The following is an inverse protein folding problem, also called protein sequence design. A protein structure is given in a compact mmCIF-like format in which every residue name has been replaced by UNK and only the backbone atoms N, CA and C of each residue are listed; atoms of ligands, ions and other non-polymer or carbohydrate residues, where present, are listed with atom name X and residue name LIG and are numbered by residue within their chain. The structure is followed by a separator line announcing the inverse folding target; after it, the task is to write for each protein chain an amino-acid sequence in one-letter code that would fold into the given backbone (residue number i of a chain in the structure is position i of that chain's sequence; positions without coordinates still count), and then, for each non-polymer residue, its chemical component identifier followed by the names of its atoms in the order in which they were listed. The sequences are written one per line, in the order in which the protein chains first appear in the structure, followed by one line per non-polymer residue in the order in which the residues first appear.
data_IF_612922620507
#
_entry.id   IF_612922620507
#
_cell.length_a   1.000
_cell.length_b   1.000
_cell.length_c   1.000
_cell.angle_alpha   90.00
_cell.angle_beta   90.00
_cell.angle_gamma   90.00
#
_symmetry.space_group_name_H-M   'P 1'
#
loop_
_entity.id
_entity.type
_entity.pdbx_description
1 polymer ?
#
# COMPACT_ATOMS: atom_id res chain seq x y z
N UNK A 1 -2.21 7.46 15.25
CA UNK A 1 -2.91 7.05 14.24
C UNK A 1 -2.94 7.44 12.94
N UNK A 2 -2.31 6.90 12.24
CA UNK A 2 -2.34 7.12 10.45
C UNK A 2 -3.68 6.88 9.94
N UNK A 3 -4.13 7.88 9.45
CA UNK A 3 -5.76 7.35 8.13
C UNK A 3 -4.55 6.51 7.41
N UNK A 4 -6.16 5.46 7.43
CA UNK A 4 -5.71 4.88 5.92
C UNK A 4 -5.65 5.06 5.21
N UNK A 5 -4.84 5.33 4.28
CA UNK A 5 -4.24 5.87 2.65
C UNK A 5 -5.58 5.20 1.95
N UNK A 6 -6.23 6.23 1.89
CA UNK A 6 -7.11 5.95 0.83
C UNK A 6 -6.64 6.46 -0.12
N UNK A 7 -6.52 5.73 -1.19
CA UNK A 7 -6.09 5.44 -2.70
C UNK A 7 -7.17 6.86 -2.69
N UNK A 8 -6.70 8.10 -2.43
CA UNK A 8 -7.70 9.18 -2.84
C UNK A 8 -6.69 9.38 -4.69
N UNK A 9 -7.04 9.06 -5.51
CA UNK A 9 -7.13 9.19 -7.06
C UNK A 9 -7.07 10.72 -6.90
N UNK A 10 -5.75 11.35 -6.81
CA UNK A 10 -5.85 12.78 -7.44
C UNK A 10 -5.57 12.38 -9.12
N UNK A 11 -6.28 11.76 -9.57
CA UNK A 11 -6.57 11.70 -11.35
C UNK A 11 -7.01 12.84 -11.06
N UNK A 12 -6.07 14.17 -11.79
CA UNK A 12 -6.55 15.12 -12.02
C UNK A 12 -7.74 14.92 -12.84
N UNK A 13 -8.64 15.67 -12.44
CA UNK A 13 -9.62 16.38 -13.46
C UNK A 13 -9.29 17.33 -14.06
N UNK A 14 -8.43 16.95 -15.42
CA UNK A 14 -8.08 17.83 -16.44
C UNK A 14 -9.20 18.00 -17.21
N UNK A 15 -10.44 18.37 -16.83
CA UNK A 15 -11.38 18.62 -17.74
C UNK A 15 -11.25 20.44 -18.77
N UNK A 16 -9.90 19.76 -20.08
CA UNK A 16 -9.55 20.20 -20.76
C UNK A 16 -10.54 20.40 -21.74
N UNK A 17 -12.08 20.77 -22.04
CA UNK A 17 -12.47 21.09 -23.31
C UNK A 17 -11.82 21.86 -24.06
N UNK A 18 -11.45 21.74 -25.23
CA UNK A 18 -10.83 22.02 -26.33
C UNK A 18 -10.70 23.86 -26.02
N UNK A 19 -9.52 23.86 -25.27
CA UNK A 19 -8.54 25.08 -24.94
C UNK A 19 -7.61 25.54 -25.86
N UNK A 20 -7.06 26.44 -25.95
CA UNK A 20 -5.81 26.57 -26.53
C UNK A 20 -4.28 25.93 -26.27
N UNK A 21 -3.96 25.30 -26.60
CA UNK A 21 -2.73 24.11 -26.44
C UNK A 21 -1.86 25.54 -26.27
N UNK A 22 -1.11 25.15 -25.00
CA UNK A 22 0.01 26.17 -24.78
C UNK A 22 1.02 25.47 -25.43
N UNK A 23 1.74 25.85 -26.67
CA UNK A 23 2.88 24.75 -26.74
C UNK A 23 4.27 25.26 -26.08
N UNK A 24 5.13 24.83 -26.28
CA UNK A 24 6.63 24.76 -25.64
C UNK A 24 7.88 24.73 -26.57
N UNK A 25 9.26 24.52 -26.63
CA UNK A 25 9.99 24.37 -27.78
C UNK A 25 10.34 25.30 -28.98
N UNK A 26 10.90 25.03 -29.60
CA UNK A 26 11.36 25.97 -31.10
C UNK A 26 10.14 26.16 -31.76
N UNK A 27 10.08 27.16 -32.47
CA UNK A 27 9.02 27.37 -33.85
C UNK A 27 8.90 26.75 -34.63
N UNK A 28 9.85 26.25 -35.15
CA UNK A 28 10.45 24.79 -36.22
C UNK A 28 9.96 23.42 -35.15
N UNK A 29 9.64 23.23 -33.79
CA UNK A 29 9.55 22.48 -33.12
C UNK A 29 8.88 22.37 -31.89
N UNK A 30 7.50 22.48 -32.14
CA UNK A 30 6.49 22.79 -31.28
C UNK A 30 5.51 21.61 -30.58
N UNK A 31 6.00 21.87 -29.11
CA UNK A 31 5.45 20.48 -28.51
C UNK A 31 4.35 21.26 -27.52
N UNK A 32 2.77 20.64 -27.56
CA UNK A 32 2.08 20.72 -26.51
C UNK A 32 2.22 20.74 -25.37
N UNK A 33 1.76 21.78 -24.30
CA UNK A 33 1.57 21.88 -22.93
C UNK A 33 0.47 21.34 -22.57
N UNK A 34 0.43 21.32 -21.08
CA UNK A 34 -0.92 21.06 -20.03
C UNK A 34 -0.50 21.86 -19.15
N UNK A 35 -1.38 22.14 -18.03
CA UNK A 35 -1.56 22.83 -17.21
C UNK A 35 -0.42 22.58 -15.94
N UNK A 36 -0.21 21.12 -16.08
CA UNK A 36 0.92 20.93 -14.64
C UNK A 36 1.93 21.89 -15.59
N UNK A 37 2.35 21.35 -16.82
CA UNK A 37 4.07 21.70 -17.55
C UNK A 37 3.90 23.68 -17.54
N UNK A 38 3.38 23.92 -17.22
CA UNK A 38 2.53 25.61 -17.42
C UNK A 38 4.25 26.68 -16.71
N UNK A 39 5.10 26.93 -17.85
CA UNK A 39 6.08 27.67 -17.04
C UNK A 39 7.39 27.05 -17.37
N UNK A 40 7.43 25.40 -17.73
CA UNK A 40 8.13 24.36 -17.97
C UNK A 40 8.57 24.58 -19.56
N UNK A 41 10.12 24.32 -19.31
CA UNK A 41 10.81 23.84 -20.27
C UNK A 41 10.95 22.67 -20.94
N UNK A 42 10.12 22.46 -22.16
CA UNK A 42 10.55 21.01 -22.96
C UNK A 42 11.93 20.97 -23.75
N UNK A 43 12.33 19.81 -23.66
CA UNK A 43 13.42 19.27 -24.28
C UNK A 43 12.88 18.21 -25.01
N UNK A 44 12.83 18.11 -26.41
CA UNK A 44 12.76 16.96 -27.56
C UNK A 44 13.63 16.55 -28.77
N UNK A 45 13.91 15.01 -27.73
CA UNK A 45 15.17 14.66 -28.78
C UNK A 45 14.73 13.87 -30.20
N UNK A 46 13.57 13.59 -30.44
CA UNK A 46 13.08 13.15 -31.96
C UNK A 46 12.78 14.29 -33.32
N UNK A 47 12.21 13.44 -34.45
CA UNK A 47 11.61 14.47 -35.53
C UNK A 47 11.00 15.76 -35.22
N UNK A 48 11.35 16.54 -36.30
CA UNK A 48 10.17 17.36 -36.26
C UNK A 48 9.18 17.31 -37.59
N UNK A 49 8.46 17.98 -37.46
CA UNK A 49 7.54 17.67 -39.08
C UNK A 49 6.33 18.98 -39.09
N UNK A 50 6.00 19.67 -40.07
CA UNK A 50 5.50 20.86 -40.01
C UNK A 50 5.56 22.00 -38.85
N UNK A 51 6.90 21.86 -38.32
CA UNK A 51 6.90 22.92 -36.91
C UNK A 51 6.20 22.30 -35.74
N UNK A 52 6.70 20.98 -35.68
CA UNK A 52 5.77 20.35 -34.24
C UNK A 52 6.80 18.91 -34.41
N UNK A 53 6.56 18.75 -33.15
CA UNK A 53 7.71 17.23 -32.49
C UNK A 53 6.88 16.18 -33.41
N UNK A 54 7.40 15.11 -33.89
CA UNK A 54 6.39 13.86 -34.16
C UNK A 54 7.30 12.91 -34.54
N UNK A 55 6.95 11.74 -34.43
CA UNK A 55 7.40 10.65 -34.12
C UNK A 55 8.08 10.22 -33.30
N UNK A 56 8.63 9.21 -33.41
CA UNK A 56 9.23 8.65 -31.78
C UNK A 56 10.74 9.20 -31.17
N UNK A 57 10.17 9.32 -30.02
CA UNK A 57 11.28 10.22 -29.05
C UNK A 57 11.36 10.34 -27.46
N UNK A 58 12.23 11.37 -26.87
CA UNK A 58 11.88 11.17 -25.87
C UNK A 58 11.98 12.42 -25.69
N UNK A 59 10.35 13.15 -24.53
CA UNK A 59 10.60 14.49 -24.23
C UNK A 59 10.73 14.75 -22.88
N UNK A 60 11.39 15.61 -22.54
CA UNK A 60 11.68 16.16 -20.87
C UNK A 60 11.24 17.23 -20.58
N UNK A 61 10.21 17.54 -19.76
CA UNK A 61 9.81 18.77 -19.02
C UNK A 61 11.01 18.72 -18.31
N UNK A 62 10.91 20.54 -17.30
CA UNK A 62 11.93 21.03 -17.20
C UNK A 62 11.56 22.35 -16.10
N UNK A 63 11.63 22.70 -14.68
CA UNK A 63 11.34 23.89 -14.16
C UNK A 63 12.71 24.47 -13.69
N UNK A 64 12.97 25.77 -13.56
CA UNK A 64 14.34 26.23 -12.93
C UNK A 64 15.07 25.62 -13.09
N UNK A 65 15.61 24.26 -14.31
CA UNK A 65 16.65 23.38 -14.20
C UNK A 65 16.74 22.29 -14.15
N UNK A 66 15.71 22.06 -13.18
CA UNK A 66 15.17 20.30 -12.84
C UNK A 66 14.12 19.53 -13.63
N UNK A 67 14.66 18.40 -14.02
CA UNK A 67 13.75 17.93 -14.40
C UNK A 67 12.15 17.32 -13.84
N UNK A 68 11.09 17.72 -14.43
CA UNK A 68 9.38 17.53 -14.01
C UNK A 68 9.41 15.96 -14.34
N UNK A 69 8.95 15.96 -15.54
CA UNK A 69 7.95 15.11 -16.61
C UNK A 69 9.10 14.70 -17.24
N UNK A 70 8.60 13.12 -17.86
CA UNK A 70 9.35 12.43 -19.06
C UNK A 70 8.35 11.79 -19.90
N UNK A 71 8.33 12.05 -20.76
CA UNK A 71 7.66 10.77 -21.78
C UNK A 71 8.53 10.09 -22.92
N UNK A 72 8.18 8.97 -23.25
CA UNK A 72 9.04 8.00 -23.73
C UNK A 72 8.05 7.66 -25.10
N UNK A 73 8.08 7.85 -26.35
CA UNK A 73 6.68 7.52 -27.27
C UNK A 73 6.92 8.09 -28.33
N UNK A 74 5.76 8.44 -29.47
CA UNK A 74 5.62 8.75 -30.65
C UNK A 74 4.61 10.17 -29.98
N UNK A 75 5.45 10.95 -30.57
CA UNK A 75 4.33 12.05 -31.05
C UNK A 75 3.60 13.09 -31.77
N UNK A 76 2.19 12.98 -32.06
CA UNK A 76 2.03 13.67 -33.35
C UNK A 76 1.33 15.00 -33.00
N UNK A 77 1.63 15.89 -34.16
CA UNK A 77 1.46 17.11 -34.03
C UNK A 77 1.70 18.16 -32.24
N UNK A 78 3.24 17.86 -32.15
CA UNK A 78 3.54 17.91 -30.61
C UNK A 78 2.63 17.31 -29.42
N UNK A 79 1.81 16.49 -29.76
CA UNK A 79 1.09 15.77 -28.30
C UNK A 79 1.52 14.05 -28.59
N UNK A 80 1.04 13.65 -27.14
CA UNK A 80 1.64 12.18 -26.75
C UNK A 80 0.49 11.47 -27.82
N UNK A 81 1.09 10.71 -28.62
CA UNK A 81 0.23 9.35 -29.37
C UNK A 81 0.69 8.09 -29.38
N UNK A 82 -0.01 6.96 -29.42
CA UNK A 82 0.50 5.58 -29.58
C UNK A 82 1.06 5.17 -27.94
N UNK A 83 1.76 3.96 -28.32
CA UNK A 83 2.15 3.57 -27.18
C UNK A 83 3.54 4.19 -26.73
N UNK A 84 3.57 4.58 -25.29
CA UNK A 84 4.67 4.87 -24.69
C UNK A 84 4.72 4.99 -23.11
N UNK A 85 5.55 5.76 -22.35
CA UNK A 85 6.24 5.74 -20.98
C UNK A 85 5.98 6.87 -20.96
N UNK A 86 5.33 7.36 -19.73
CA UNK A 86 5.48 8.94 -18.97
C UNK A 86 5.74 8.78 -17.48
N UNK A 87 6.40 9.18 -17.26
CA UNK A 87 7.63 9.63 -15.90
C UNK A 87 6.68 10.90 -15.20
N UNK A 88 5.82 10.91 -14.55
CA UNK A 88 5.38 11.92 -13.84
C UNK A 88 5.82 13.16 -12.64
N UNK A 89 6.10 14.06 -12.16
CA UNK A 89 6.86 14.85 -11.30
C UNK A 89 6.62 14.11 -10.19
N UNK A 90 5.78 13.66 -9.68
CA UNK A 90 5.45 12.97 -8.28
C UNK A 90 6.29 11.49 -8.01
N UNK A 91 6.93 11.01 -9.37
CA UNK A 91 7.49 9.62 -9.58
C UNK A 91 6.59 8.31 -9.99
N UNK A 92 5.08 8.92 -10.34
CA UNK A 92 4.52 7.61 -11.00
C UNK A 92 5.02 7.37 -12.60
N UNK A 93 4.73 6.58 -12.44
CA UNK A 93 5.19 5.97 -13.93
C UNK A 93 3.68 5.16 -14.90
N UNK A 94 3.33 5.57 -16.33
CA UNK A 94 2.06 5.60 -16.51
C UNK A 94 2.67 4.82 -17.85
N UNK A 95 2.10 3.44 -18.29
CA UNK A 95 2.50 3.02 -19.29
C UNK A 95 1.27 2.47 -20.57
N UNK A 96 1.40 2.49 -21.95
CA UNK A 96 0.00 2.38 -22.31
C UNK A 96 -0.02 3.47 -23.73
N UNK A 97 -1.09 3.04 -23.82
CA UNK A 97 -1.40 3.59 -25.30
C UNK A 97 -1.81 5.22 -25.29
N UNK A 98 -1.41 6.52 -25.85
CA UNK A 98 -1.94 7.62 -25.48
C UNK A 98 -2.80 8.04 -26.83
N UNK A 99 -3.56 9.21 -26.28
CA UNK A 99 -4.70 9.84 -27.80
C UNK A 99 -4.69 11.00 -27.27
N UNK A 100 -4.58 12.41 -28.37
CA UNK A 100 -4.95 13.50 -27.43
C UNK A 100 -3.81 13.62 -26.51
N UNK A 101 -2.67 13.37 -25.93
CA UNK A 101 -1.60 13.51 -25.00
C UNK A 101 -2.12 12.51 -23.37
N UNK A 102 -3.30 11.89 -23.76
CA UNK A 102 -3.97 11.25 -22.48
C UNK A 102 -3.91 9.70 -22.87
N UNK A 103 -3.48 9.07 -21.61
CA UNK A 103 -3.32 7.60 -21.41
C UNK A 103 -5.26 7.17 -22.12
N UNK A 104 -5.15 6.46 -22.65
CA UNK A 104 -6.10 5.89 -23.72
C UNK A 104 -5.94 3.94 -23.79
N UNK A 105 -7.05 3.20 -23.71
CA UNK A 105 -7.24 2.11 -23.99
C UNK A 105 -6.68 1.08 -22.43
N UNK A 106 -5.76 0.37 -23.27
CA UNK A 106 -5.15 -0.56 -22.03
C UNK A 106 -3.93 -0.05 -21.28
N UNK A 107 -3.64 -0.02 -20.37
CA UNK A 107 -2.66 0.59 -19.47
C UNK A 107 -2.40 0.38 -18.10
N UNK A 108 -0.96 0.51 -17.40
CA UNK A 108 -0.38 0.50 -16.20
C UNK A 108 -0.10 1.58 -15.41
N UNK A 109 -0.27 1.91 -14.53
CA UNK A 109 -0.44 2.89 -13.84
C UNK A 109 0.53 2.71 -12.41
N UNK A 110 1.61 3.10 -12.12
CA UNK A 110 2.59 2.67 -11.21
C UNK A 110 2.81 3.82 -10.29
N UNK A 111 2.57 4.24 -9.42
CA UNK A 111 2.41 5.18 -7.91
C UNK A 111 3.37 5.23 -7.37
N UNK A 112 4.13 6.57 -6.86
CA UNK A 112 5.19 6.42 -6.49
C UNK A 112 5.09 5.49 -5.28
N UNK A 113 4.29 5.62 -4.16
CA UNK A 113 4.09 4.64 -3.45
C UNK A 113 4.48 3.25 -3.51
N UNK A 114 4.54 2.73 -4.91
CA UNK A 114 4.64 1.30 -4.94
C UNK A 114 3.44 0.75 -5.79
N UNK A 115 2.27 1.35 -5.58
CA UNK A 115 0.90 0.34 -6.21
C UNK A 115 0.78 0.39 -7.61
N UNK A 116 0.21 -0.66 -7.76
CA UNK A 116 -0.11 -0.84 -9.52
C UNK A 116 -1.69 -0.73 -9.66
N UNK A 117 -2.03 -0.10 -11.10
CA UNK A 117 -3.19 0.03 -11.56
C UNK A 117 -3.18 -1.05 -12.36
N UNK A 118 -3.97 -1.70 -13.19
CA UNK A 118 -3.97 -2.24 -14.61
C UNK A 118 -5.42 -2.08 -14.90
N UNK A 119 -5.53 -1.36 -15.79
CA UNK A 119 -7.52 -0.83 -16.19
C UNK A 119 -7.21 -0.53 -18.01
N UNK A 120 -8.66 -0.67 -18.38
CA UNK A 120 -8.75 0.13 -19.97
C UNK A 120 -8.69 1.69 -18.99
N UNK A 121 -8.61 2.32 -20.02
CA UNK A 121 -8.71 4.41 -19.90
C UNK A 121 -9.16 4.92 -20.89
N UNK A 122 -9.56 5.70 -20.19
CA UNK A 122 -10.27 6.83 -21.17
C UNK A 122 -9.98 8.29 -20.40
N UNK A 123 -9.58 9.30 -21.02
CA UNK A 123 -9.00 10.13 -21.17
C UNK A 123 -8.16 10.25 -18.98
N UNK A 124 -7.54 9.63 -19.34
CA UNK A 124 -6.32 9.38 -18.14
C UNK A 124 -7.34 8.67 -17.02
N UNK A 125 -8.58 8.55 -16.95
CA UNK A 125 -9.31 8.00 -16.28
C UNK A 125 -9.56 6.67 -16.20
N UNK A 126 -9.56 5.48 -15.23
CA UNK A 126 -9.56 3.71 -15.57
C UNK A 126 -11.22 3.91 -15.60
N UNK A 127 -11.56 2.78 -16.54
CA UNK A 127 -13.18 2.22 -16.55
C UNK A 127 -13.09 1.05 -16.81
N UNK A 128 -14.35 0.72 -16.38
CA UNK A 128 -14.63 -0.96 -16.03
C UNK A 128 -14.05 -1.81 -14.65
N UNK A 129 -13.23 -2.71 -15.36
CA UNK A 129 -12.63 -3.73 -14.14
C UNK A 129 -11.87 -3.31 -14.27
N UNK A 130 -10.82 -2.90 -12.94
CA UNK A 130 -9.23 -2.81 -12.62
C UNK A 130 -8.89 -3.99 -11.90
N UNK A 131 -7.66 -4.02 -12.03
CA UNK A 131 -6.65 -4.67 -10.92
C UNK A 131 -5.65 -3.69 -10.22
N UNK A 132 -5.77 -3.89 -8.90
CA UNK A 132 -4.80 -2.99 -8.17
C UNK A 132 -4.19 -3.75 -7.49
N UNK A 133 -3.25 -3.42 -7.57
CA UNK A 133 -2.24 -4.25 -6.13
C UNK A 133 -1.52 -3.57 -5.74
N UNK A 134 -1.24 -2.90 -4.07
CA UNK A 134 -0.87 -2.44 -3.18
C UNK A 134 0.47 -2.90 -3.07
N UNK A 135 1.68 -1.58 -2.73
CA UNK A 135 3.08 -1.60 -2.34
C UNK A 135 2.77 -2.44 -1.29
N UNK A 136 1.82 -3.01 -0.48
CA UNK A 136 1.83 -4.37 0.66
C UNK A 136 1.73 -5.85 0.35
N UNK A 137 1.23 -6.06 -0.69
CA UNK A 137 1.12 -7.29 -1.81
C UNK A 137 -0.53 -7.44 -2.12
N UNK A 138 -1.56 -6.49 -0.96
CA UNK A 138 -2.64 -6.73 -1.04
C UNK A 138 -3.05 -6.61 -2.67
N UNK A 139 -4.27 -7.39 -2.92
CA UNK A 139 -5.17 -7.04 -4.78
C UNK A 139 -6.22 -6.82 -4.50
N UNK A 140 -6.64 -5.93 -5.49
CA UNK A 140 -7.88 -6.27 -5.09
C UNK A 140 -8.57 -6.19 -6.99
N UNK A 141 -9.53 -7.10 -7.59
CA UNK A 141 -10.20 -7.11 -8.93
C UNK A 141 -11.56 -7.00 -8.87
N UNK A 142 -11.79 -5.65 -9.43
CA UNK A 142 -13.68 -5.18 -9.60
C UNK A 142 -13.77 -4.24 -9.84
N UNK A 143 -14.73 -3.51 -10.01
CA UNK A 143 -15.38 -2.41 -10.69
C UNK A 143 -14.45 -1.18 -9.77
N UNK A 144 -14.29 -0.25 -10.13
CA UNK A 144 -13.60 1.16 -9.85
C UNK A 144 -14.27 2.52 -10.37
N UNK A 145 -14.19 3.14 -9.18
CA UNK A 145 -14.36 4.83 -9.62
C UNK A 145 -13.40 5.75 -9.14
N UNK A 146 -13.48 5.58 -7.94
CA UNK A 146 -12.20 6.51 -6.99
C UNK A 146 -11.70 5.34 -6.00
N UNK A 147 -11.05 4.16 -6.55
CA UNK A 147 -11.09 3.12 -5.62
C UNK A 147 -12.08 2.41 -5.91
N UNK A 148 -12.19 1.01 -5.13
CA UNK A 148 -13.05 -0.13 -5.25
C UNK A 148 -14.75 0.14 -4.91
N UNK A 149 -15.35 -0.01 -6.25
CA UNK A 149 -16.92 0.05 -6.17
C UNK A 149 -17.75 -0.60 -7.00
N UNK A 150 -19.04 -1.13 -6.70
CA UNK A 150 -19.54 -1.99 -7.14
C UNK A 150 -19.30 -3.24 -6.70
N UNK A 151 -18.72 -4.13 -7.27
CA UNK A 151 -18.68 -5.95 -7.19
C UNK A 151 -16.73 -6.01 -7.24
N UNK A 152 -16.28 -7.01 -6.56
CA UNK A 152 -14.95 -6.39 -6.57
C UNK A 152 -14.76 -7.81 -5.35
N UNK A 153 -13.21 -8.50 -5.64
CA UNK A 153 -12.54 -9.49 -4.43
C UNK A 153 -11.52 -8.53 -4.33
N UNK A 154 -11.07 -8.97 -2.64
CA UNK A 154 -10.04 -8.10 -2.44
C UNK A 154 -9.02 -9.19 -1.90
N UNK A 155 -7.96 -9.67 -2.43
CA UNK A 155 -7.47 -10.86 -1.55
C UNK A 155 -6.32 -9.83 -0.55
N UNK A 156 -6.12 -10.14 0.56
CA UNK A 156 -5.01 -9.89 1.66
C UNK A 156 -3.62 -10.25 1.55
N UNK A 157 -2.71 -9.69 1.69
CA UNK A 157 -1.39 -10.50 1.70
C UNK A 157 -0.67 -11.23 2.45
N UNK A 158 -1.75 -10.95 3.58
CA UNK A 158 -1.38 -11.71 4.53
C UNK A 158 -2.38 -13.05 4.88
N UNK A 159 -3.31 -12.93 3.91
CA UNK A 159 -3.96 -14.19 3.88
C UNK A 159 -5.39 -13.93 4.08
N UNK A 160 -6.48 -14.87 3.14
CA UNK A 160 -8.06 -14.64 2.42
C UNK A 160 -8.21 -13.86 1.84
N UNK A 161 -9.29 -13.62 1.56
CA UNK A 161 -10.07 -12.72 0.68
C UNK A 161 -11.46 -12.07 1.27
N UNK A 162 -11.99 -11.15 0.69
CA UNK A 162 -13.35 -10.86 0.87
C UNK A 162 -13.72 -10.32 -1.02
N UNK A 163 -15.13 -11.25 -1.08
CA UNK A 163 -16.14 -10.84 -2.16
C UNK A 163 -17.42 -10.41 -1.95
N UNK A 164 -17.56 -9.27 -2.78
CA UNK A 164 -18.45 -8.37 -2.48
C UNK A 164 -18.92 -7.59 -2.65
N UNK A 165 -19.82 -6.40 -2.44
CA UNK A 165 -20.21 -5.57 -3.12
C UNK A 165 -19.23 -4.05 -2.06
N UNK A 166 -19.05 -3.22 -2.91
CA UNK A 166 -17.79 -1.96 -2.73
C UNK A 166 -18.77 -0.67 -2.51
N UNK A 167 -18.50 0.18 -1.69
CA UNK A 167 -18.90 2.16 -1.76
C UNK A 167 -17.66 2.47 -1.06
N UNK A 168 -16.96 3.49 -2.26
CA UNK A 168 -16.16 4.56 -1.86
C UNK A 168 -15.08 4.21 -0.93
N UNK A 169 -14.72 3.10 -1.83
CA UNK A 169 -13.57 1.58 -1.39
C UNK A 169 -13.56 1.08 -0.11
N UNK A 170 -14.74 0.87 0.28
CA UNK A 170 -14.99 0.06 1.76
C UNK A 170 -16.37 -0.96 1.32
N UNK A 171 -15.88 -2.27 2.11
CA UNK A 171 -16.67 -3.36 1.77
C UNK A 171 -18.03 -3.33 2.42
N UNK A 172 -19.32 -3.30 1.83
CA UNK A 172 -21.04 -3.08 2.32
C UNK A 172 -21.70 -3.94 1.59
N UNK A 173 -22.67 -4.14 2.46
CA UNK A 173 -23.79 -4.97 2.00
C UNK A 173 -23.42 -6.28 2.13
N UNK A 174 -24.02 -7.14 1.19
CA UNK A 174 -24.23 -8.69 1.74
C UNK A 174 -22.70 -9.36 0.73
N UNK A 175 -21.80 -9.82 1.19
CA UNK A 175 -20.69 -10.58 1.12
C UNK A 175 -19.99 -11.35 1.78
N UNK A 176 -18.92 -11.99 1.33
CA UNK A 176 -18.17 -13.52 2.32
C UNK A 176 -16.67 -13.05 2.07
N UNK A 177 -15.91 -13.12 3.15
CA UNK A 177 -15.08 -13.81 3.50
C UNK A 177 -14.46 -14.99 3.17
N UNK A 178 -13.52 -14.70 2.76
CA UNK A 178 -12.54 -16.66 2.77
C UNK A 178 -11.33 -16.63 3.63
N UNK A 179 -11.79 -17.21 4.29
CA UNK A 179 -10.22 -17.59 5.29
C UNK A 179 -9.49 -18.39 4.82
N UNK A 180 -8.15 -18.18 5.01
CA UNK A 180 -6.83 -18.63 4.41
C UNK A 180 -7.07 -20.54 4.52
N UNK A 181 -7.77 -20.94 5.54
CA UNK A 181 -8.21 -22.71 5.68
C UNK A 181 -9.53 -22.95 4.95
N UNK A 182 -9.93 -22.20 3.40
CA UNK A 182 -10.88 -22.21 2.61
C UNK A 182 -12.53 -21.99 3.05
N UNK A 183 -12.48 -21.92 4.53
CA UNK A 183 -13.99 -21.59 5.19
C UNK A 183 -14.37 -20.19 4.85
N UNK A 184 -15.55 -20.33 4.64
CA UNK A 184 -16.54 -19.07 4.25
C UNK A 184 -17.15 -18.01 4.95
N UNK A 185 -16.86 -16.86 5.72
CA UNK A 185 -17.93 -16.69 6.17
C UNK A 185 -18.60 -15.54 5.40
N UNK A 186 -20.33 -15.74 5.43
CA UNK A 186 -21.20 -15.07 4.60
C UNK A 186 -21.24 -14.01 5.44
N UNK A 187 -21.96 -12.35 5.46
CA UNK A 187 -22.22 -11.70 6.41
C UNK A 187 -22.54 -10.19 5.47
N UNK A 188 -23.22 -9.46 6.46
CA UNK A 188 -23.31 -8.34 5.72
C UNK A 188 -22.43 -7.15 6.08
N UNK A 189 -21.24 -6.24 5.54
CA UNK A 189 -20.65 -5.34 5.91
C UNK A 189 -21.17 -4.24 5.78
N UNK A 190 -20.59 -3.08 6.50
CA UNK A 190 -20.85 -1.57 6.54
C UNK A 190 -19.49 -0.96 6.68
N UNK A 191 -18.31 -1.16 6.18
CA UNK A 191 -17.47 -0.66 5.53
C UNK A 191 -16.29 -0.91 6.66
N UNK A 192 -16.46 -2.06 7.04
CA UNK A 192 -15.53 -2.84 7.65
C UNK A 192 -14.95 -4.14 7.37
N UNK A 193 -14.28 -4.98 7.93
CA UNK A 193 -13.90 -6.32 7.71
C UNK A 193 -14.16 -7.45 8.62
N UNK A 194 -14.05 -6.45 9.37
CA UNK A 194 -14.62 -6.64 11.55
C UNK A 194 -16.33 -6.89 11.77
N UNK A 195 -16.68 -8.16 11.93
CA UNK A 195 -18.31 -7.61 12.33
C UNK A 195 -18.81 -7.59 13.69
N UNK A 196 -18.93 -6.25 14.09
CA UNK A 196 -19.32 -5.67 14.68
C UNK A 196 -20.62 -6.48 15.01
N UNK A 197 -20.21 -7.06 16.77
CA UNK A 197 -21.61 -8.56 17.10
C UNK A 197 -22.84 -7.31 17.05
N UNK A 198 -23.62 -7.12 16.20
CA UNK A 198 -25.09 -6.20 16.16
C UNK A 198 -24.65 -4.63 16.45
N UNK A 199 -25.78 -3.77 16.06
CA UNK A 199 -25.83 -2.51 16.45
C UNK A 199 -26.10 -1.78 17.49
N UNK A 200 -25.42 -1.76 18.39
CA UNK A 200 -25.60 -0.65 19.64
C UNK A 200 -25.97 0.59 19.07
N UNK A 201 -26.97 0.88 19.08
CA UNK A 201 -27.78 2.34 19.68
C UNK A 201 -26.54 3.23 20.61
N UNK A 202 -26.30 4.40 20.26
CA UNK A 202 -25.28 5.25 20.97
C UNK A 202 -25.83 5.43 22.59
N UNK A 203 -25.55 4.53 23.36
CA UNK A 203 -25.39 5.53 24.95
C UNK A 203 -24.51 6.52 25.16
N UNK A 204 -24.78 7.62 24.97
CA UNK A 204 -24.15 8.71 25.66
C UNK A 204 -23.73 8.56 26.86
N UNK A 205 -22.49 8.42 27.62
CA UNK A 205 -21.99 8.61 28.66
C UNK A 205 -22.47 10.20 29.38
N UNK A 206 -23.29 10.07 30.26
CA UNK A 206 -23.81 11.41 31.09
C UNK A 206 -22.07 11.59 30.97
N UNK A 207 -21.94 13.40 31.59
CA UNK A 207 -20.92 14.04 32.08
C UNK A 207 -21.00 13.84 33.56
N UNK A 208 -19.80 13.12 34.24
CA UNK A 208 -19.85 13.05 35.61
C UNK A 208 -18.68 14.46 35.68
N UNK A 209 -18.78 15.75 36.30
CA UNK A 209 -17.76 16.46 36.96
C UNK A 209 -17.03 15.46 38.50
N UNK A 210 -16.35 15.95 38.25
CA UNK A 210 -15.55 15.23 39.99
C UNK A 210 -14.43 16.86 39.89
N UNK A 211 -15.44 17.83 40.40
CA UNK A 211 -13.99 18.33 41.40
C UNK A 211 -13.66 17.52 42.50
N UNK A 212 -12.31 17.29 42.68
CA UNK A 212 -11.92 16.30 44.25
C UNK A 212 -11.20 17.63 44.47
N UNK A 213 -10.78 18.63 45.60
CA UNK A 213 -9.71 19.43 46.24
C UNK A 213 -9.21 17.92 47.38
N UNK A 214 -7.74 18.51 47.80
CA UNK A 214 -6.69 17.95 48.39
C UNK A 214 -5.99 16.30 47.51
N UNK A 215 -4.96 16.77 47.66
CA UNK A 215 -4.20 15.65 46.96
C UNK A 215 -3.40 15.52 48.43
N UNK A 216 -3.60 13.95 48.73
CA UNK A 216 -2.62 12.82 49.64
C UNK A 216 -1.31 12.53 49.19
N UNK A 217 -0.21 13.45 50.03
CA UNK A 217 1.00 12.83 49.53
C UNK A 217 0.98 11.34 49.71
N UNK A 218 1.36 10.89 49.05
CA UNK A 218 2.10 9.50 49.61
C UNK A 218 2.54 8.86 47.82
N UNK A 219 3.76 8.60 48.05
CA UNK A 219 4.76 8.06 47.18
C UNK A 219 3.56 7.01 46.22
N UNK A 220 3.51 6.48 45.37
CA UNK A 220 3.07 5.03 44.94
C UNK A 220 3.85 5.68 43.04
N UNK A 221 5.60 5.55 43.51
CA UNK A 221 5.63 5.15 41.93
C UNK A 221 5.83 3.89 41.20
N UNK A 222 5.10 3.97 40.24
CA UNK A 222 5.13 2.83 39.80
C UNK A 222 5.79 2.69 39.15
N UNK A 223 6.98 1.88 39.40
CA UNK A 223 8.03 1.50 38.49
C UNK A 223 7.63 0.88 36.68
N UNK A 224 7.73 1.78 35.96
CA UNK A 224 7.39 0.99 34.72
C UNK A 224 7.65 1.86 33.60
N UNK A 225 9.63 2.18 34.03
CA UNK A 225 9.95 2.40 33.05
C UNK A 225 9.83 1.16 31.92
N UNK A 226 8.99 0.73 31.31
CA UNK A 226 8.99 -0.09 30.21
C UNK A 226 8.96 0.38 28.94
N UNK A 227 10.14 0.13 28.46
CA UNK A 227 10.78 0.37 26.87
C UNK A 227 9.24 0.67 26.10
N UNK A 228 9.33 2.23 25.25
CA UNK A 228 8.27 2.53 24.39
C UNK A 228 7.43 1.95 23.26
N UNK A 229 7.69 0.47 23.60
CA UNK A 229 6.87 -0.25 22.67
C UNK A 229 5.61 -0.67 22.91
N UNK A 230 4.41 -0.67 21.82
CA UNK A 230 2.97 -0.81 22.09
C UNK A 230 2.77 -2.63 22.49
N UNK A 231 3.43 -3.59 22.00
CA UNK A 231 3.59 -4.91 22.04
C UNK A 231 5.28 -4.84 22.49
N UNK A 232 5.74 -5.32 24.09
CA UNK A 232 6.95 -5.85 24.94
C UNK A 232 7.41 -7.10 23.80
N UNK A 233 8.52 -7.10 23.05
CA UNK A 233 9.23 -7.96 22.36
C UNK A 233 9.11 -9.36 22.77
N UNK A 234 9.40 -9.49 24.34
CA UNK A 234 9.51 -10.82 24.84
C UNK A 234 8.29 -11.28 24.95
N UNK A 235 6.96 -10.83 24.86
CA UNK A 235 6.08 -11.44 24.92
C UNK A 235 5.43 -12.34 23.69
N UNK A 236 4.68 -13.58 23.79
CA UNK A 236 4.31 -14.14 22.85
C UNK A 236 2.53 -13.89 23.01
N UNK A 237 2.35 -14.39 21.77
CA UNK A 237 0.70 -13.72 21.46
C UNK A 237 -0.08 -13.94 22.69
N UNK A 238 0.01 -15.06 23.35
CA UNK A 238 -1.13 -15.96 24.21
C UNK A 238 -0.83 -14.99 25.24
N UNK A 239 -0.03 -14.19 25.91
CA UNK A 239 1.01 -13.29 27.21
C UNK A 239 0.33 -11.87 27.13
N UNK A 240 -0.17 -11.76 25.69
CA UNK A 240 -0.53 -10.05 25.10
C UNK A 240 -1.69 -9.48 26.11
N UNK A 241 -2.05 -8.61 26.23
CA UNK A 241 -3.11 -7.91 26.89
C UNK A 241 -4.35 -7.54 25.48
N UNK A 242 -5.57 -8.03 25.51
CA UNK A 242 -6.44 -7.58 24.57
C UNK A 242 -6.34 -6.38 23.29
N UNK A 243 -5.41 -5.16 23.95
CA UNK A 243 -4.47 -4.09 23.13
C UNK A 243 -3.74 -4.23 22.50
N UNK A 244 -2.75 -5.39 22.79
CA UNK A 244 -2.03 -5.68 22.63
C UNK A 244 -2.00 -6.66 21.39
N UNK A 245 -3.00 -7.53 21.84
CA UNK A 245 -3.29 -8.36 20.47
C UNK A 245 -4.04 -7.38 19.36
N UNK A 246 -4.95 -6.87 19.85
CA UNK A 246 -5.70 -6.11 18.48
C UNK A 246 -4.58 -4.87 17.78
N UNK A 247 -3.59 -4.91 18.69
CA UNK A 247 -2.35 -3.91 17.55
C UNK A 247 -1.71 -4.90 16.96
N UNK A 248 -1.48 -6.01 16.70
CA UNK A 248 -1.35 -7.43 16.18
C UNK A 248 -2.10 -7.55 14.92
N UNK A 249 -3.32 -7.94 15.30
CA UNK A 249 -4.66 -8.57 14.87
C UNK A 249 -4.71 -7.35 13.60
N UNK A 250 -4.72 -6.14 14.40
CA UNK A 250 -5.11 -4.79 12.42
C UNK A 250 -4.62 -5.12 11.22
N UNK A 251 -3.20 -5.69 11.33
CA UNK A 251 -2.63 -6.17 10.37
C UNK A 251 -3.70 -7.04 9.01
N UNK A 252 -4.42 -8.06 10.03
CA UNK A 252 -4.98 -9.20 9.38
C UNK A 252 -6.32 -8.55 8.96
N UNK A 253 -6.87 -8.49 7.98
CA UNK A 253 -8.09 -7.73 7.67
C UNK A 253 -9.19 -8.63 7.67
N UNK A 254 -9.18 -10.02 7.55
CA UNK A 254 -10.46 -10.91 7.90
C UNK A 254 -10.25 -11.39 9.07
N UNK A 255 -9.42 -11.70 9.72
CA UNK A 255 -9.86 -12.54 11.25
C UNK A 255 -10.58 -11.73 11.89
N UNK A 256 -11.71 -11.95 12.95
CA UNK A 256 -12.47 -11.65 13.58
C UNK A 256 -11.83 -11.49 14.77
N UNK A 257 -13.25 -11.01 15.64
CA UNK A 257 -12.35 -11.32 17.58
C UNK A 257 -11.91 -12.19 17.89
N UNK A 258 -12.40 -13.46 17.40
CA UNK A 258 -11.97 -15.01 18.24
C UNK A 258 -10.87 -15.40 17.35
N UNK A 259 -10.53 -15.08 16.50
CA UNK A 259 -9.52 -15.64 15.08
C UNK A 259 -7.94 -15.25 16.13
N UNK A 260 -6.90 -16.08 15.71
CA UNK A 260 -5.56 -15.82 15.79
C UNK A 260 -4.71 -15.11 15.49
N UNK A 261 -3.81 -15.02 14.76
CA UNK A 261 -2.81 -14.70 13.50
C UNK A 261 -1.70 -15.26 14.05
N UNK A 262 -0.47 -15.98 13.36
CA UNK A 262 0.62 -16.88 13.41
C UNK A 262 1.15 -15.56 13.96
N UNK A 263 1.95 -16.20 15.60
CA UNK A 263 3.25 -15.21 15.64
C UNK A 263 4.61 -15.78 16.24
N UNK A 264 5.42 -15.62 16.18
CA UNK A 264 6.70 -15.68 16.85
C UNK A 264 6.60 -16.45 18.62
N UNK A 265 6.47 -17.45 18.84
CA UNK A 265 6.58 -18.38 19.63
C UNK A 265 6.91 -17.83 20.92
N UNK A 266 8.12 -17.29 20.95
CA UNK A 266 8.84 -16.64 22.19
C UNK A 266 8.64 -15.06 22.39
N UNK A 267 7.74 -14.58 21.08
CA UNK A 267 7.75 -13.07 21.15
C UNK A 267 9.12 -12.95 20.06
N UNK A 268 9.36 -11.24 19.74
CA UNK A 268 10.41 -10.48 18.81
C UNK A 268 11.75 -10.46 19.54
N UNK A 269 11.84 -10.46 20.57
CA UNK A 269 12.85 -10.13 21.45
C UNK A 269 14.24 -11.03 20.83
N UNK A 270 14.26 -12.24 20.66
CA UNK A 270 15.58 -12.71 20.33
C UNK A 270 15.47 -12.83 18.29
N UNK A 271 14.89 -12.51 17.76
CA UNK A 271 14.45 -12.24 16.76
C UNK A 271 15.42 -10.98 16.12
N UNK A 272 14.90 -9.69 16.89
CA UNK A 272 15.12 -8.73 17.18
C UNK A 272 16.85 -8.35 17.53
N UNK A 273 17.34 -9.47 18.31
CA UNK A 273 18.43 -9.58 18.76
C UNK A 273 19.64 -9.83 17.67
N UNK A 274 19.10 -11.19 17.33
CA UNK A 274 19.74 -11.63 16.13
C UNK A 274 19.98 -11.19 14.79
N UNK A 275 18.59 -10.05 14.51
CA UNK A 275 18.68 -9.40 13.49
C UNK A 275 19.83 -8.18 13.63
N UNK A 276 19.94 -6.94 14.89
CA UNK A 276 20.88 -6.68 15.57
C UNK A 276 22.42 -6.84 15.22
N UNK A 277 22.75 -8.19 15.38
CA UNK A 277 23.96 -8.80 14.89
C UNK A 277 24.52 -8.53 13.67
N UNK A 278 23.11 -9.19 12.87
CA UNK A 278 23.16 -9.42 11.37
C UNK A 278 23.95 -8.21 10.57
N UNK A 279 22.75 -6.83 11.52
CA UNK A 279 23.35 -5.33 10.69
C UNK A 279 24.69 -5.20 11.16
N UNK A 280 25.40 -5.08 12.14
CA UNK A 280 26.74 -5.14 12.55
C UNK A 280 27.85 -5.94 11.83
N UNK A 281 27.67 -7.03 11.01
CA UNK A 281 28.52 -7.47 10.15
C UNK A 281 28.90 -6.97 8.77
N UNK A 282 27.35 -6.16 8.63
CA UNK A 282 26.89 -5.79 6.80
C UNK A 282 27.17 -4.58 6.81
N UNK A 283 26.87 -3.73 7.89
CA UNK A 283 27.41 -1.81 7.52
C UNK A 283 25.66 -1.79 7.22
N UNK A 284 25.28 -2.49 7.11
CA UNK A 284 23.45 -2.46 6.08
C UNK A 284 22.48 -1.48 6.98
N UNK A 285 22.19 -0.35 6.14
CA UNK A 285 21.40 0.65 6.68
C UNK A 285 20.34 0.69 6.01
N UNK A 286 19.21 0.61 6.60
CA UNK A 286 17.54 0.87 5.88
C UNK A 286 16.34 0.08 6.31
N UNK A 287 15.32 0.03 5.41
CA UNK A 287 14.47 -0.79 6.30
C UNK A 287 14.51 -2.16 5.27
N UNK A 288 14.17 -3.38 6.20
CA UNK A 288 13.94 -4.28 5.90
C UNK A 288 12.61 -4.85 6.14
N UNK A 289 11.67 -5.25 5.35
CA UNK A 289 10.33 -5.98 5.05
C UNK A 289 10.49 -7.31 4.71
N UNK A 290 9.55 -8.14 5.27
CA UNK A 290 9.50 -9.61 4.41
C UNK A 290 8.04 -9.87 4.98
N UNK A 291 7.43 -10.31 4.51
CA UNK A 291 6.29 -11.70 4.87
C UNK A 291 6.66 -13.09 4.98
N UNK A 292 6.91 -14.22 6.22
CA UNK A 292 7.09 -15.28 6.73
C UNK A 292 5.18 -16.11 6.34
N UNK A 293 5.53 -16.65 5.16
CA UNK A 293 4.69 -18.00 4.92
C UNK A 293 5.03 -18.82 6.18
N UNK A 294 3.60 -18.89 7.48
CA UNK A 294 3.59 -20.11 8.11
C UNK A 294 2.16 -20.74 7.78
N UNK A 295 2.70 -22.22 7.87
CA UNK A 295 1.19 -23.37 7.87
C UNK A 295 0.76 -23.27 8.80
N UNK A 296 -0.28 -24.16 8.96
CA UNK A 296 -1.60 -24.72 9.73
C UNK A 296 -0.84 -25.18 11.16
N UNK A 297 0.37 -25.78 10.96
CA UNK A 297 1.53 -26.62 12.04
C UNK A 297 2.29 -25.36 12.44
N UNK A 298 2.24 -24.27 11.95
CA UNK A 298 3.30 -23.15 12.92
C UNK A 298 4.56 -23.32 12.14
N UNK A 299 4.79 -24.22 10.75
CA UNK A 299 6.19 -23.91 10.13
C UNK A 299 6.35 -22.85 9.54
N UNK A 300 7.69 -22.17 9.36
CA UNK A 300 7.78 -21.30 8.33
C UNK A 300 7.98 -22.28 7.19
N UNK A 301 7.41 -21.79 6.11
CA UNK A 301 7.61 -22.02 4.98
C UNK A 301 8.07 -21.51 4.00
N UNK A 302 8.30 -20.43 3.71
CA UNK A 302 8.82 -19.36 2.72
C UNK A 302 9.00 -17.95 3.29
N UNK A 303 9.88 -16.98 2.81
CA UNK A 303 10.04 -15.84 3.06
C UNK A 303 10.31 -14.79 1.68
N UNK A 304 8.59 -13.55 1.72
CA UNK A 304 9.03 -13.11 0.79
C UNK A 304 9.76 -11.54 1.23
N UNK A 305 10.43 -11.24 0.48
CA UNK A 305 11.25 -9.91 0.73
C UNK A 305 10.51 -8.99 0.13
N UNK A 306 9.98 -7.95 0.93
CA UNK A 306 9.37 -6.78 0.29
C UNK A 306 10.31 -6.04 -0.04
N UNK A 307 10.80 -5.55 1.19
CA UNK A 307 12.32 -4.16 0.80
C UNK A 307 13.17 -4.79 1.64
N UNK A 308 14.69 -4.42 0.89
CA UNK A 308 15.73 -4.73 1.98
C UNK A 308 16.81 -3.77 1.34
N UNK A 309 17.65 -3.42 1.95
CA UNK A 309 18.56 -2.35 1.71
C UNK A 309 19.76 -3.02 0.86
N UNK A 310 19.68 -3.93 1.32
CA UNK A 310 21.13 -5.03 -0.30
C UNK A 310 20.33 -6.41 -0.11
N UNK A 311 20.64 -6.87 -1.28
CA UNK A 311 20.34 -8.48 -1.39
C UNK A 311 20.97 -9.30 0.11
N UNK A 312 22.57 -9.26 0.58
CA UNK A 312 23.08 -10.41 1.37
C UNK A 312 22.40 -9.72 2.31
N UNK A 313 22.26 -8.92 2.92
CA UNK A 313 21.15 -8.45 4.16
C UNK A 313 19.52 -8.99 4.13
N UNK A 314 19.19 -9.06 2.89
CA UNK A 314 18.17 -9.63 2.68
C UNK A 314 17.71 -11.09 2.59
N UNK A 315 18.76 -11.78 2.02
CA UNK A 315 18.79 -13.13 1.95
C UNK A 315 19.06 -13.49 3.54
N UNK A 316 20.15 -13.34 4.23
CA UNK A 316 20.51 -13.42 5.54
C UNK A 316 19.08 -13.55 6.82
N UNK A 317 18.37 -12.02 6.44
CA UNK A 317 17.73 -11.81 6.91
C UNK A 317 16.27 -13.52 6.93
N UNK A 318 15.82 -13.43 5.58
CA UNK A 318 14.96 -14.20 5.62
C UNK A 318 15.22 -15.93 5.71
N UNK A 319 16.92 -16.29 5.86
CA UNK A 319 17.22 -17.78 6.33
C UNK A 319 17.03 -17.92 7.63
N UNK A 320 16.85 -16.73 8.41
CA UNK A 320 17.00 -16.48 10.21
C UNK A 320 15.49 -16.50 10.69
N UNK A 321 14.61 -16.13 9.47
CA UNK A 321 12.73 -15.97 9.72
C UNK A 321 12.32 -17.25 9.62
N UNK A 322 13.49 -17.86 8.48
CA UNK A 322 12.94 -19.40 8.30
C UNK A 322 12.85 -20.11 9.91
N UNK A 323 14.06 -20.22 10.65
CA UNK A 323 14.41 -20.99 11.52
C UNK A 323 13.71 -20.46 12.99
N UNK A 324 12.61 -19.34 13.00
CA UNK A 324 11.74 -18.99 13.85
C UNK A 324 10.51 -19.80 14.09
N UNK A 325 10.02 -20.32 14.86
CA UNK A 325 9.10 -21.41 15.40
C UNK A 325 7.96 -19.97 15.59
N UNK A 326 6.98 -20.42 15.63
CA UNK A 326 5.64 -19.80 15.38
C UNK A 326 4.40 -20.72 15.77
N UNK A 327 3.30 -19.60 16.77
CA UNK A 327 2.16 -20.07 16.62
C UNK A 327 1.68 -20.59 15.46
N UNK A 328 0.85 -21.37 15.82
CA UNK A 328 -0.07 -21.32 13.86
C UNK A 328 -1.44 -20.68 14.31
N UNK A 329 -1.84 -19.91 12.87
CA UNK A 329 -3.01 -19.11 13.13
C UNK A 329 -4.08 -20.08 13.38
N UNK A 330 -5.32 -19.64 13.76
CA UNK A 330 -6.72 -20.22 13.87
C UNK A 330 -8.00 -18.75 13.09
N UNK A 331 -8.27 -19.48 12.01
CA UNK A 331 -9.22 -18.73 11.28
C UNK A 331 -10.53 -19.39 11.42
N UNK A 332 -11.62 -19.02 12.30
CA UNK A 332 -12.75 -19.64 12.02
C UNK A 332 -12.40 -20.80 13.15
N UNK A 333 -11.90 -20.84 13.96
CA UNK A 333 -11.34 -21.68 15.07
C UNK A 333 -10.73 -22.60 14.81
N UNK A 334 -10.29 -22.82 13.80
CA UNK A 334 -9.36 -23.89 12.88
C UNK A 334 -8.18 -23.65 12.60
N UNK A 335 -7.12 -24.29 12.72
CA UNK A 335 -5.62 -24.10 12.29
C UNK A 335 -5.70 -23.71 11.11
N UNK A 336 -4.89 -22.63 10.18
CA UNK A 336 -4.54 -21.97 9.15
C UNK A 336 -3.40 -21.31 8.76
N UNK A 337 -3.11 -21.66 7.36
CA UNK A 337 -1.66 -20.54 6.87
C UNK A 337 -2.09 -19.45 6.54
N UNK A 338 -0.93 -18.61 7.39
CA UNK A 338 -1.01 -17.11 6.55
C UNK A 338 0.36 -16.34 6.92
N UNK A 339 0.39 -15.58 6.65
CA UNK A 339 2.02 -14.93 6.80
C UNK A 339 1.89 -13.82 7.75
N UNK A 340 3.36 -14.17 8.57
CA UNK A 340 3.41 -13.07 9.47
C UNK A 340 4.80 -11.86 8.32
N UNK A 341 4.34 -10.42 8.79
CA UNK A 341 4.63 -9.66 8.24
C UNK A 341 6.22 -9.19 9.42
N UNK A 342 7.02 -8.62 9.23
CA UNK A 342 8.52 -8.38 9.27
C UNK A 342 8.44 -7.36 9.05
N UNK A 343 8.74 -5.83 10.12
CA UNK A 343 9.33 -4.39 9.66
C UNK A 343 10.53 -4.30 10.72
N UNK A 344 11.65 -4.14 9.75
CA UNK A 344 12.61 -3.65 11.02
C UNK A 344 13.52 -2.47 9.96
N UNK A 345 13.99 -1.83 10.74
CA UNK A 345 14.68 -0.43 10.76
C UNK A 345 16.32 -1.21 11.19
N UNK A 346 17.24 -0.89 9.93
CA UNK A 346 18.45 -1.77 9.83
C UNK A 346 18.84 -0.21 10.34
N UNK A 347 20.11 -0.03 11.24
CA UNK A 347 20.90 0.61 11.28
C UNK A 347 22.37 0.36 12.08
N UNK A 348 23.49 0.47 11.56
CA UNK A 348 24.87 0.00 11.43
C UNK A 348 25.24 1.26 12.87
N UNK A 349 25.48 1.78 13.32
CA UNK A 349 26.19 2.33 14.30
C UNK A 349 27.64 1.58 14.86
N UNK A 350 28.58 2.84 13.96
CA UNK A 350 29.68 2.39 14.49
C UNK A 350 30.21 2.53 15.74
#
# INVERSE_FOLDING_TARGET
MKKPLSLIILLCASSAGAADLIYAGKADCRIAGHARVAGHMAYWNGACKDGYASGPGGLQWSKDGKATERYEGPLSKGVPEGAGIAQWADGSLHEGNYRDGMLHGPGVVIFKNGDKLEANFEEDKPVGNVKAVYAGGDHYEGGWRHGPEGSGTMTFALGGAYRGPWREGKPVGDGEILYPNGQVLKARFNGSFQLTAQAEKPEAPTLYSLKAQDAPIGSNIRPVMGSGYVVPPEKSYAEMTPEQQSFVKRYYKVLQDGDVPPYPEKGMLEISRAMGRLISYQAATGKLRANVSVDEHGVAQNVTLLKSPDSESGKLAASMLMLVKYTPGRCAGQPCAMMVPFSFLLSFSK
#
